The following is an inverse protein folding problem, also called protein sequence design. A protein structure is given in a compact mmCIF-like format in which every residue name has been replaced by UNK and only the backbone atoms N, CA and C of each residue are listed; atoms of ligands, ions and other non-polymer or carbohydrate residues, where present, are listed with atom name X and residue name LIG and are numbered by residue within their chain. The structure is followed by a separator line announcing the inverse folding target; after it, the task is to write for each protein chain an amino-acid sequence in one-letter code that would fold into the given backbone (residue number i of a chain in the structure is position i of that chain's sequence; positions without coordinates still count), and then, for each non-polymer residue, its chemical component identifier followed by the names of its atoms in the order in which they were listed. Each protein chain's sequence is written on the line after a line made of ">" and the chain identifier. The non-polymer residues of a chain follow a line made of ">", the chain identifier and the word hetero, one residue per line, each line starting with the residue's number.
data_IF_516496835144
#
_entry.id   IF_516496835144
#
_cell.length_a   1.000
_cell.length_b   1.000
_cell.length_c   1.000
_cell.angle_alpha   90.00
_cell.angle_beta   90.00
_cell.angle_gamma   90.00
#
_symmetry.space_group_name_H-M   'P 1'
#
loop_
_entity.id
_entity.type
_entity.pdbx_description
1 polymer ?
#
# COMPACT_ATOMS: atom_id res chain seq x y z
N UNK A 1 4.63 -17.12 30.69
CA UNK A 1 5.46 -17.08 32.09
C UNK A 1 5.96 -18.40 32.15
N UNK A 2 4.86 -19.63 32.11
CA UNK A 2 5.03 -20.79 33.29
C UNK A 2 5.38 -21.67 31.74
N UNK A 3 5.86 -21.95 30.12
CA UNK A 3 6.20 -22.82 29.60
C UNK A 3 8.03 -22.22 29.57
N UNK A 4 8.15 -20.99 29.93
CA UNK A 4 10.07 -20.47 30.29
C UNK A 4 10.61 -21.50 31.22
N UNK A 5 9.33 -21.26 32.44
CA UNK A 5 9.99 -21.51 33.67
C UNK A 5 10.39 -23.37 33.93
N UNK A 6 9.63 -23.95 32.97
CA UNK A 6 9.55 -25.19 32.64
C UNK A 6 10.65 -25.97 31.80
N UNK A 7 11.04 -25.10 30.59
CA UNK A 7 11.97 -25.68 30.26
C UNK A 7 13.24 -24.96 31.32
N UNK A 8 13.41 -24.23 32.53
CA UNK A 8 14.72 -24.23 33.17
C UNK A 8 15.29 -23.23 32.97
N UNK A 9 14.52 -21.56 32.11
CA UNK A 9 14.53 -20.47 32.17
C UNK A 9 14.45 -19.69 33.40
N UNK A 10 15.81 -19.23 34.28
CA UNK A 10 15.13 -17.82 35.50
C UNK A 10 14.52 -16.48 34.91
N UNK A 11 14.38 -15.94 35.44
CA UNK A 11 14.25 -14.64 34.90
C UNK A 11 15.33 -13.72 34.90
N UNK A 12 16.21 -13.90 34.52
CA UNK A 12 17.31 -13.48 34.06
C UNK A 12 17.18 -12.95 32.58
N UNK A 13 16.63 -11.71 32.53
CA UNK A 13 17.15 -10.70 30.94
C UNK A 13 18.52 -11.27 30.27
N UNK A 14 19.15 -11.69 29.36
CA UNK A 14 20.03 -12.24 28.88
C UNK A 14 20.71 -11.27 28.14
N UNK A 15 22.11 -11.05 28.50
CA UNK A 15 22.55 -9.87 27.91
C UNK A 15 22.57 -9.36 25.89
N UNK A 16 21.76 -8.44 26.60
CA UNK A 16 21.21 -7.44 25.03
C UNK A 16 22.41 -7.59 24.19
N UNK A 17 22.42 -8.38 22.68
CA UNK A 17 23.52 -7.98 21.89
C UNK A 17 23.65 -6.83 21.65
N UNK A 18 25.04 -6.13 21.85
CA UNK A 18 25.53 -4.76 21.11
C UNK A 18 26.30 -4.67 20.00
N UNK A 19 25.56 -4.22 18.77
CA UNK A 19 26.26 -3.87 17.97
C UNK A 19 27.50 -3.29 17.85
N UNK A 20 28.78 -3.79 17.05
CA UNK A 20 29.77 -3.05 16.75
C UNK A 20 30.29 -1.60 16.24
N UNK A 21 30.33 -0.87 16.80
CA UNK A 21 30.68 0.52 15.81
C UNK A 21 31.18 0.99 14.94
N UNK A 22 31.97 -0.37 13.99
CA UNK A 22 32.39 -0.50 13.16
C UNK A 22 32.37 0.56 11.87
N UNK A 23 32.67 1.49 11.06
CA UNK A 23 32.09 1.85 10.18
C UNK A 23 32.27 1.46 9.00
N UNK A 24 30.77 1.33 8.50
CA UNK A 24 30.54 0.48 6.95
C UNK A 24 30.45 1.05 6.09
N UNK A 25 31.13 1.07 5.24
CA UNK A 25 31.42 1.65 3.40
C UNK A 25 30.30 1.53 2.67
N UNK A 26 28.92 1.54 3.10
CA UNK A 26 28.06 0.95 2.41
C UNK A 26 27.67 2.35 0.98
N UNK A 27 27.10 1.94 0.14
CA UNK A 27 26.45 2.64 -0.95
C UNK A 27 25.76 2.04 -1.47
N UNK A 28 24.23 2.91 -1.58
CA UNK A 28 22.88 2.29 -2.55
C UNK A 28 23.47 1.92 -3.61
N UNK A 29 22.93 0.91 -3.74
CA UNK A 29 22.95 0.71 -5.55
C UNK A 29 21.60 0.51 -6.06
N UNK A 30 20.54 1.03 -6.94
CA UNK A 30 18.93 1.01 -6.95
C UNK A 30 19.33 1.19 -8.46
N UNK A 31 19.89 1.26 -9.76
CA UNK A 31 20.62 0.51 -11.40
C UNK A 31 21.39 0.10 -11.37
N UNK A 32 21.49 -0.86 -11.48
CA UNK A 32 22.52 -1.51 -12.50
C UNK A 32 22.59 -0.95 -14.28
N UNK A 33 23.17 -0.21 -15.14
CA UNK A 33 23.37 -0.23 -16.67
C UNK A 33 23.78 -1.56 -16.78
N UNK A 34 22.18 -2.31 -17.72
CA UNK A 34 22.70 -3.00 -18.67
C UNK A 34 21.69 -3.50 -20.00
N UNK A 35 22.07 -4.71 -20.96
CA UNK A 35 21.26 -4.58 -21.63
C UNK A 35 19.76 -5.25 -21.39
N UNK A 36 18.56 -4.47 -21.97
CA UNK A 36 17.34 -5.01 -21.54
C UNK A 36 16.26 -4.78 -20.36
N UNK A 37 15.41 -4.60 -20.23
CA UNK A 37 14.42 -4.19 -19.47
C UNK A 37 14.82 -4.30 -17.97
N UNK A 38 14.55 -2.88 -17.15
CA UNK A 38 15.06 -3.24 -15.63
C UNK A 38 14.13 -2.51 -15.14
N UNK A 39 13.28 -3.67 -14.70
CA UNK A 39 11.63 -3.24 -14.17
C UNK A 39 11.56 -2.90 -13.09
N UNK A 40 11.29 -1.89 -12.37
CA UNK A 40 10.62 -1.23 -11.26
C UNK A 40 9.31 -1.66 -10.51
N UNK A 41 8.26 -1.52 -11.96
CA UNK A 41 7.39 -1.97 -11.45
C UNK A 41 6.78 -3.09 -11.84
N UNK A 42 6.54 -4.51 -11.61
CA UNK A 42 6.53 -5.80 -12.06
C UNK A 42 5.04 -5.80 -12.39
N UNK A 43 3.92 -5.19 -11.56
CA UNK A 43 2.88 -5.53 -12.05
C UNK A 43 2.42 -4.34 -13.86
N UNK A 44 3.20 -3.56 -13.01
CA UNK A 44 2.18 -2.27 -14.36
C UNK A 44 3.56 -2.09 -15.69
N UNK A 45 4.72 -3.10 -15.58
CA UNK A 45 5.61 -2.97 -16.33
C UNK A 45 6.37 -2.01 -16.31
N UNK A 46 6.55 -1.10 -15.34
CA UNK A 46 7.31 0.22 -15.17
C UNK A 46 8.72 0.25 -15.02
N UNK A 47 9.38 0.25 -15.88
CA UNK A 47 11.40 0.28 -16.08
C UNK A 47 12.07 1.49 -15.81
N UNK A 48 13.26 1.21 -15.64
CA UNK A 48 14.15 2.45 -14.67
C UNK A 48 14.03 3.90 -16.13
N UNK A 49 13.96 2.85 -17.31
CA UNK A 49 13.87 4.03 -18.55
C UNK A 49 12.49 4.83 -18.67
N UNK A 50 11.67 4.52 -18.16
CA UNK A 50 10.38 4.97 -18.33
C UNK A 50 10.66 6.34 -17.09
N UNK A 51 11.55 6.05 -16.43
CA UNK A 51 11.41 7.33 -15.08
C UNK A 51 12.29 8.51 -15.35
N UNK A 52 13.26 7.73 -15.95
CA UNK A 52 14.36 8.48 -16.70
C UNK A 52 13.58 9.43 -18.04
N UNK A 53 12.79 8.57 -18.70
CA UNK A 53 11.35 9.19 -19.84
C UNK A 53 10.55 10.67 -18.98
N UNK A 54 9.96 10.02 -18.00
CA UNK A 54 9.48 11.31 -17.40
C UNK A 54 9.84 11.85 -17.11
N UNK A 55 11.44 12.19 -16.42
CA UNK A 55 12.38 13.44 -16.09
C UNK A 55 13.01 14.10 -17.05
N UNK A 56 12.92 13.32 -18.22
CA UNK A 56 13.08 14.42 -19.44
C UNK A 56 12.11 14.93 -20.11
N UNK A 57 11.15 14.59 -19.66
CA UNK A 57 9.76 14.75 -20.64
C UNK A 57 9.54 15.95 -19.23
N UNK A 58 9.60 16.46 -17.84
CA UNK A 58 9.63 17.27 -17.65
C UNK A 58 8.53 17.08 -16.56
N UNK A 59 8.44 16.00 -16.05
CA UNK A 59 7.89 15.05 -14.96
C UNK A 59 8.84 15.31 -13.73
N UNK A 60 8.79 16.43 -13.13
CA UNK A 60 9.98 16.48 -11.69
C UNK A 60 9.45 15.84 -10.58
N UNK A 61 8.00 16.17 -10.25
CA UNK A 61 6.97 15.66 -9.22
C UNK A 61 7.01 13.99 -9.02
N UNK A 62 7.22 13.84 -7.46
CA UNK A 62 6.95 12.75 -7.87
C UNK A 62 5.31 12.43 -8.07
N UNK A 63 4.64 12.73 -7.24
CA UNK A 63 2.77 12.84 -8.18
C UNK A 63 3.15 13.00 -9.69
N UNK A 64 3.46 13.65 -10.03
CA UNK A 64 3.41 13.30 -11.93
C UNK A 64 4.54 12.49 -12.16
N UNK A 65 5.42 12.13 -11.85
CA UNK A 65 6.01 10.34 -11.91
C UNK A 65 4.97 9.18 -11.93
N UNK A 66 4.40 9.10 -10.53
CA UNK A 66 3.34 8.03 -10.26
C UNK A 66 2.60 8.35 -11.67
N UNK A 67 1.97 9.33 -11.60
CA UNK A 67 0.55 9.67 -13.06
C UNK A 67 0.90 9.43 -14.29
N UNK A 68 2.58 9.85 -14.60
CA UNK A 68 2.41 9.64 -16.07
C UNK A 68 3.45 7.82 -16.37
N UNK A 69 3.76 7.60 -15.37
CA UNK A 69 4.64 5.89 -15.99
C UNK A 69 3.43 4.81 -14.73
N UNK A 70 2.43 5.45 -13.89
CA UNK A 70 1.42 4.47 -13.25
C UNK A 70 2.30 3.95 -12.21
N UNK A 71 3.62 4.05 -12.02
CA UNK A 71 4.16 3.78 -10.66
C UNK A 71 3.47 3.39 -9.67
N UNK A 72 3.81 2.56 -9.01
CA UNK A 72 3.19 2.05 -7.72
C UNK A 72 1.33 2.30 -7.35
N UNK A 73 0.84 2.11 -8.86
CA UNK A 73 -0.85 2.30 -8.81
C UNK A 73 -1.33 0.80 -8.72
N UNK A 74 -0.15 -0.20 -8.99
CA UNK A 74 -0.86 -1.36 -8.99
C UNK A 74 -1.80 -2.12 -7.76
N UNK A 75 -1.98 -3.25 -7.93
CA UNK A 75 -2.46 -3.88 -6.76
C UNK A 75 -2.15 -3.93 -5.23
N UNK A 76 -0.72 -4.04 -5.42
CA UNK A 76 0.60 -3.90 -4.28
C UNK A 76 0.56 -3.03 -3.87
N UNK A 77 -0.24 -1.50 -4.40
CA UNK A 77 -0.21 0.04 -4.43
C UNK A 77 1.57 0.72 -4.11
N UNK A 78 2.35 -0.56 -4.74
CA UNK A 78 3.60 0.30 -4.94
C UNK A 78 5.29 -0.62 -3.73
N UNK A 79 4.23 -1.09 -2.76
CA UNK A 79 5.27 -1.74 -1.70
C UNK A 79 6.61 -2.50 -2.10
N UNK A 80 6.18 -2.99 -3.39
CA UNK A 80 7.56 -3.31 -4.04
C UNK A 80 8.60 -1.83 -4.80
N UNK A 81 8.10 -1.26 -5.20
CA UNK A 81 8.02 -0.44 -6.43
C UNK A 81 8.14 0.91 -6.11
N UNK A 82 7.84 1.57 -5.29
CA UNK A 82 7.91 3.01 -4.95
C UNK A 82 9.66 3.66 -4.38
N UNK A 83 9.63 2.75 -3.49
CA UNK A 83 11.15 2.56 -2.78
C UNK A 83 12.31 3.18 -4.39
N UNK A 84 12.28 1.98 -4.98
CA UNK A 84 13.30 2.00 -6.22
C UNK A 84 12.90 3.17 -7.13
N UNK A 85 11.67 3.26 -7.41
CA UNK A 85 11.58 4.03 -8.32
C UNK A 85 12.00 6.04 -8.06
N UNK A 86 11.54 5.94 -6.30
CA UNK A 86 11.76 7.50 -6.19
C UNK A 86 13.72 7.80 -5.84
N UNK A 87 13.99 6.39 -5.89
CA UNK A 87 15.23 6.66 -5.35
C UNK A 87 16.34 6.44 -6.82
N UNK A 88 15.65 6.04 -8.29
CA UNK A 88 16.01 6.51 -9.16
C UNK A 88 15.70 7.84 -9.86
N UNK A 89 14.59 8.18 -9.50
CA UNK A 89 14.08 9.32 -9.71
C UNK A 89 15.04 10.82 -8.77
N UNK A 90 15.14 10.61 -7.66
CA UNK A 90 16.75 11.43 -7.53
C UNK A 90 17.82 11.23 -7.87
N UNK A 91 18.17 9.93 -8.08
CA UNK A 91 19.56 9.94 -8.76
C UNK A 91 19.49 10.86 -10.30
N UNK A 92 18.30 10.40 -10.79
CA UNK A 92 18.21 11.47 -12.47
C UNK A 92 18.52 12.81 -12.14
N UNK A 93 17.39 13.42 -10.85
CA UNK A 93 17.14 14.75 -11.13
C UNK A 93 18.05 15.54 -9.83
N UNK A 94 19.52 14.39 -9.26
CA UNK A 94 20.25 14.99 -8.55
C UNK A 94 20.10 14.88 -7.13
N UNK A 95 19.17 14.79 -6.86
CA UNK A 95 18.41 15.14 -5.23
C UNK A 95 18.64 13.96 -4.22
N UNK A 96 18.50 14.28 -3.38
CA UNK A 96 18.18 12.83 -2.33
C UNK A 96 16.90 12.60 -2.48
N UNK A 97 16.39 11.61 -1.29
CA UNK A 97 15.26 10.49 -1.83
C UNK A 97 14.32 11.85 -0.85
N UNK A 98 14.91 12.29 0.17
CA UNK A 98 13.59 13.04 1.30
C UNK A 98 13.64 14.77 0.47
N UNK A 99 14.18 15.00 -0.51
CA UNK A 99 14.18 16.15 -1.16
C UNK A 99 13.39 15.83 -2.34
N UNK A 100 13.40 14.82 -2.71
CA UNK A 100 12.36 14.13 -4.07
C UNK A 100 10.88 14.05 -3.42
N UNK A 101 10.52 13.63 -2.66
CA UNK A 101 9.41 13.56 -2.11
C UNK A 101 9.13 12.22 -1.55
N UNK A 102 7.65 11.97 -1.14
CA UNK A 102 7.28 10.63 -1.06
C UNK A 102 5.68 10.55 -1.48
N UNK A 103 4.87 9.70 -1.89
CA UNK A 103 3.94 9.76 -2.17
C UNK A 103 2.93 9.87 -0.68
N UNK A 104 1.77 10.32 -0.98
CA UNK A 104 0.87 10.18 0.07
C UNK A 104 0.40 8.78 0.17
N UNK A 105 0.66 7.75 1.48
CA UNK A 105 0.12 6.55 1.85
C UNK A 105 -1.68 7.04 2.18
N UNK A 106 -2.59 5.91 1.41
CA UNK A 106 -4.29 6.11 1.60
C UNK A 106 -4.60 4.76 2.40
N UNK A 107 -6.00 4.88 3.51
CA UNK A 107 -5.95 3.40 3.32
C UNK A 107 -7.04 2.87 2.17
N UNK A 108 -7.68 1.97 2.14
CA UNK A 108 -7.26 0.61 2.91
C UNK A 108 -5.65 0.25 2.67
N UNK A 109 -4.82 -0.17 2.93
CA UNK A 109 -3.22 -0.68 3.36
C UNK A 109 -3.34 -2.04 2.19
N UNK A 110 -3.98 -2.80 2.11
CA UNK A 110 -4.37 -3.59 1.04
C UNK A 110 -5.69 -3.46 0.85
N UNK A 111 -5.79 -4.34 -0.63
CA UNK A 111 -7.79 -4.16 -0.90
C UNK A 111 -8.09 -5.36 0.25
N UNK A 112 -9.71 -4.76 -0.04
CA UNK A 112 -10.93 -4.85 0.98
C UNK A 112 -12.02 -5.10 0.22
N UNK A 113 -12.38 -6.28 0.68
CA UNK A 113 -13.42 -6.50 -0.39
C UNK A 113 -14.66 -5.84 -0.29
N UNK A 114 -15.46 -5.46 -1.47
CA UNK A 114 -16.68 -4.08 -1.42
C UNK A 114 -17.35 -4.80 -0.66
N UNK A 115 -18.22 -5.80 -0.07
CA UNK A 115 -19.10 -6.44 0.84
C UNK A 115 -18.68 -6.74 2.11
N UNK A 116 -17.87 -6.33 2.37
CA UNK A 116 -17.11 -6.48 4.23
C UNK A 116 -17.47 -5.19 4.83
N UNK A 117 -17.30 -4.16 3.70
CA UNK A 117 -17.73 -2.57 3.85
C UNK A 117 -19.31 -2.59 4.18
N UNK A 118 -20.11 -3.18 3.34
CA UNK A 118 -21.59 -3.11 3.69
C UNK A 118 -21.78 -4.10 4.84
N UNK A 119 -21.10 -4.47 5.52
CA UNK A 119 -21.49 -5.18 6.89
C UNK A 119 -22.47 -6.23 6.80
N UNK A 120 -24.16 -6.19 7.31
CA UNK A 120 -25.17 -6.50 7.48
C UNK A 120 -26.29 -5.86 6.29
N UNK A 121 -25.81 -4.35 6.05
CA UNK A 121 -26.50 -4.01 4.71
C UNK A 121 -27.07 -4.21 3.58
N UNK A 122 -27.55 -5.29 3.45
CA UNK A 122 -28.04 -6.44 2.32
C UNK A 122 -29.34 -6.33 2.26
N UNK A 123 -30.01 -6.60 1.03
CA UNK A 123 -31.26 -7.28 1.08
C UNK A 123 -32.71 -6.41 1.93
N UNK A 124 -33.09 -7.07 2.30
CA UNK A 124 -34.65 -6.71 2.73
C UNK A 124 -33.61 -5.60 4.51
N UNK A 125 -32.45 -5.78 5.05
CA UNK A 125 -31.90 -5.11 6.00
C UNK A 125 -30.94 -4.62 5.25
N UNK A 126 -31.16 -3.81 4.02
CA UNK A 126 -30.30 -2.60 3.82
C UNK A 126 -30.57 -1.27 4.35
N UNK A 127 -31.85 -1.01 4.49
CA UNK A 127 -32.13 0.15 5.24
C UNK A 127 -33.76 -0.64 5.81
N UNK A 128 -34.01 0.35 7.41
CA UNK A 128 -34.77 -0.22 7.97
C UNK A 128 -35.82 -0.09 7.28
N UNK A 129 -37.04 -1.12 7.13
CA UNK A 129 -38.46 -0.52 6.60
C UNK A 129 -39.54 -0.37 7.94
N UNK A 130 -40.02 0.44 7.24
CA UNK A 130 -40.76 0.93 8.60
C UNK A 130 -42.27 0.93 8.16
N UNK A 131 -43.35 -0.23 9.35
CA UNK A 131 -44.30 -0.48 9.11
C UNK A 131 -45.68 0.88 9.41
N UNK A 132 -46.55 1.11 8.89
CA UNK A 132 -47.75 2.11 9.70
C UNK A 132 -48.49 1.31 10.75
N UNK A 133 -48.94 1.46 11.38
CA UNK A 133 -49.63 1.23 12.69
C UNK A 133 -50.98 0.16 12.29
N UNK A 134 -51.44 0.30 10.95
CA UNK A 134 -52.43 -0.67 10.02
C UNK A 134 -51.99 -1.22 8.77
N UNK A 135 -50.32 -1.48 8.56
CA UNK A 135 -49.72 -2.24 7.85
C UNK A 135 -50.35 -3.61 7.65
N UNK A 136 -50.48 -4.56 8.90
CA UNK A 136 -50.97 -5.46 8.66
C UNK A 136 -52.53 -5.97 8.64
N UNK A 137 -53.14 -5.24 8.90
CA UNK A 137 -55.07 -4.63 8.55
C UNK A 137 -54.86 -5.03 6.90
N UNK A 138 -53.57 -4.19 6.46
CA UNK A 138 -54.03 -4.03 4.88
C UNK A 138 -53.30 -5.12 4.10
N UNK A 139 -52.66 -5.52 4.76
CA UNK A 139 -52.02 -6.77 4.16
C UNK A 139 -53.21 -8.36 4.22
N UNK A 140 -53.79 -8.29 5.30
CA UNK A 140 -54.81 -9.16 5.69
C UNK A 140 -55.77 -8.67 4.55
N UNK A 141 -56.23 -7.83 4.02
CA UNK A 141 -56.94 -7.44 3.13
C UNK A 141 -56.25 -7.77 1.18
N UNK A 142 -55.08 -8.02 1.40
CA UNK A 142 -54.58 -8.15 0.11
C UNK A 142 -54.17 -7.08 -0.59
N UNK A 143 -54.05 -6.14 0.35
CA UNK A 143 -53.12 -4.81 0.12
C UNK A 143 -51.60 -5.31 -1.12
N UNK A 144 -51.38 -4.51 -2.11
CA UNK A 144 -50.26 -4.55 -2.60
C UNK A 144 -49.52 -3.30 -1.66
N UNK A 145 -48.13 -3.95 -1.59
CA UNK A 145 -47.15 -2.33 -0.92
C UNK A 145 -46.23 -2.37 -2.41
N UNK A 146 -45.79 -0.79 -2.07
CA UNK A 146 -44.80 -0.63 -2.82
C UNK A 146 -44.02 0.28 -2.42
#
# INVERSE_FOLDING_TARGET
>A
VTAARDAGHGNGSGSTPVADDEAFSLTPLWHVAGKGKAFVDQQHDVTASDIELAQREGFESVEHLKRYTTLGMATDQGKTSNVAGLAIMAAVTGKSIPETGTTIYRPPYVPVAIGAFAGHHRDETFHATRLTPSHHWAAEQGAIFV
#
